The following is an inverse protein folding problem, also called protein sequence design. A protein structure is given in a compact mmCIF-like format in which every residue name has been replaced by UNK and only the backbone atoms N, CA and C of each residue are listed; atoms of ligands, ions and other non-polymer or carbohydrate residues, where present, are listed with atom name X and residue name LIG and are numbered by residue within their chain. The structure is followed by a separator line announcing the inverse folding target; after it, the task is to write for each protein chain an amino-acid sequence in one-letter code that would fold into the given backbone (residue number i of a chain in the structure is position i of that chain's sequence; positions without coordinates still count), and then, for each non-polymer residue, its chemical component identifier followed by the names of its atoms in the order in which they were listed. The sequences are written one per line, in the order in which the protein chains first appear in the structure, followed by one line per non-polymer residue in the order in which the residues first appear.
data_IF_924867951242
#
_entry.id   IF_924867951242
#
_cell.length_a   1.000
_cell.length_b   1.000
_cell.length_c   1.000
_cell.angle_alpha   90.00
_cell.angle_beta   90.00
_cell.angle_gamma   90.00
#
_symmetry.space_group_name_H-M   'P 1'
#
loop_
_entity.id
_entity.type
_entity.pdbx_description
1 polymer ?
#
# COMPACT_ATOMS: atom_id res chain seq x y z
N UNK A 1 -56.64 29.88 24.86
CA UNK A 1 -55.06 30.60 25.76
C UNK A 1 -55.27 29.29 26.50
N UNK A 2 -53.85 28.69 26.07
CA UNK A 2 -52.73 28.11 25.02
C UNK A 2 -52.06 26.96 25.52
N UNK A 3 -51.75 26.38 24.59
CA UNK A 3 -51.07 25.22 24.02
C UNK A 3 -49.93 25.36 25.25
N UNK A 4 -49.64 24.25 25.68
CA UNK A 4 -47.88 24.18 26.75
C UNK A 4 -47.40 23.26 25.74
N UNK A 5 -46.70 23.18 24.89
CA UNK A 5 -45.75 22.39 23.93
C UNK A 5 -44.70 22.61 24.44
N UNK A 6 -44.39 21.91 25.73
CA UNK A 6 -42.87 21.71 25.78
C UNK A 6 -42.39 21.07 24.97
N UNK A 7 -41.71 21.53 24.18
CA UNK A 7 -40.69 21.09 23.47
C UNK A 7 -39.20 20.40 24.43
N UNK A 8 -39.10 19.28 24.53
CA UNK A 8 -38.26 19.01 25.43
C UNK A 8 -36.89 19.29 24.45
N UNK A 9 -36.34 20.25 25.13
CA UNK A 9 -34.98 20.59 24.09
C UNK A 9 -34.05 19.54 24.25
N UNK A 10 -33.90 18.78 22.73
CA UNK A 10 -32.85 18.38 22.65
C UNK A 10 -31.56 18.04 23.13
N UNK A 11 -31.18 17.73 23.95
CA UNK A 11 -29.75 18.15 25.00
C UNK A 11 -28.92 18.18 23.80
N UNK A 12 -28.35 19.17 23.41
CA UNK A 12 -26.87 19.24 22.66
C UNK A 12 -26.10 18.71 23.30
N UNK A 13 -26.05 17.33 24.02
CA UNK A 13 -25.05 16.58 24.95
C UNK A 13 -23.99 15.63 23.99
N UNK A 14 -24.38 15.48 22.56
CA UNK A 14 -23.67 14.78 21.29
C UNK A 14 -22.09 15.34 20.96
N UNK A 15 -21.59 15.72 21.78
CA UNK A 15 -20.30 15.70 21.74
C UNK A 15 -19.57 15.49 23.05
N UNK A 16 -20.04 14.21 22.95
CA UNK A 16 -18.83 12.98 24.22
C UNK A 16 -17.67 13.17 23.77
N UNK A 17 -16.74 13.71 24.15
CA UNK A 17 -15.39 13.60 24.12
C UNK A 17 -14.63 13.38 23.06
N UNK A 18 -13.40 14.97 22.77
CA UNK A 18 -12.60 14.89 21.60
C UNK A 18 -11.84 13.64 21.83
N UNK A 19 -11.28 12.85 20.61
CA UNK A 19 -10.90 11.66 20.02
C UNK A 19 -9.36 11.19 21.31
N UNK A 20 -10.06 10.33 21.38
CA UNK A 20 -8.93 9.56 23.10
C UNK A 20 -7.79 9.24 22.48
N UNK A 21 -6.99 9.72 22.59
CA UNK A 21 -5.23 9.77 22.43
C UNK A 21 -5.25 8.22 22.22
N UNK A 22 -4.67 8.10 20.97
CA UNK A 22 -4.63 6.16 20.92
C UNK A 22 -3.34 5.99 22.33
N UNK A 23 -4.01 4.78 22.71
CA UNK A 23 -2.62 4.00 23.60
C UNK A 23 -2.03 3.73 23.07
N UNK A 24 -0.83 3.47 24.20
CA UNK A 24 0.77 2.94 23.33
C UNK A 24 0.78 1.06 22.75
N UNK A 25 -0.77 0.13 23.09
CA UNK A 25 -0.83 -0.60 22.41
C UNK A 25 -1.35 -0.73 21.33
N UNK A 26 -1.98 0.33 20.44
CA UNK A 26 -2.28 0.84 19.31
C UNK A 26 -1.04 1.36 18.64
N UNK A 27 -0.03 2.13 18.61
CA UNK A 27 0.74 2.30 18.20
C UNK A 27 1.41 1.72 17.59
N UNK A 28 2.13 0.54 19.06
CA UNK A 28 2.40 -0.66 18.71
C UNK A 28 1.99 -1.42 17.50
N UNK A 29 1.24 -1.73 17.36
CA UNK A 29 0.47 -2.51 16.20
C UNK A 29 0.44 -1.71 14.96
N UNK A 30 0.29 -0.42 15.11
CA UNK A 30 -0.07 0.32 13.68
C UNK A 30 1.82 0.44 13.49
N UNK A 31 2.59 0.20 14.32
CA UNK A 31 3.96 0.76 13.62
C UNK A 31 4.76 -0.99 13.25
N UNK A 32 4.44 -1.91 14.15
CA UNK A 32 4.34 -3.28 13.63
C UNK A 32 3.65 -3.84 12.20
N UNK A 33 2.60 -3.51 11.79
CA UNK A 33 2.06 -3.51 10.36
C UNK A 33 2.59 -2.73 9.46
N UNK A 34 3.25 -1.38 10.16
CA UNK A 34 3.59 -1.06 9.07
C UNK A 34 5.25 -1.34 8.86
N UNK A 35 6.14 -1.95 9.86
CA UNK A 35 6.97 -2.48 9.52
C UNK A 35 7.15 -3.96 8.74
N UNK A 36 5.53 -4.77 8.96
CA UNK A 36 5.59 -5.76 8.14
C UNK A 36 5.43 -5.41 6.66
N UNK A 37 4.36 -4.02 6.49
CA UNK A 37 4.15 -3.95 5.24
C UNK A 37 5.49 -3.45 4.61
N UNK A 38 6.20 -2.20 5.08
CA UNK A 38 7.87 -2.27 4.60
C UNK A 38 8.27 -3.66 3.87
N UNK A 39 8.67 -4.48 5.15
CA UNK A 39 9.14 -6.15 4.40
C UNK A 39 8.57 -5.98 3.13
N UNK A 40 7.48 -6.93 3.66
CA UNK A 40 6.70 -7.36 2.38
C UNK A 40 6.71 -6.74 1.09
N UNK A 41 6.07 -5.37 0.96
CA UNK A 41 6.54 -4.92 -0.05
C UNK A 41 8.25 -4.12 -0.77
N UNK A 42 9.06 -4.32 0.21
CA UNK A 42 10.77 -4.63 -0.13
C UNK A 42 10.56 -6.18 -0.65
N UNK A 43 10.13 -7.09 -0.59
CA UNK A 43 10.44 -8.60 -1.19
C UNK A 43 9.30 -8.23 -2.57
N UNK A 44 7.97 -7.79 -2.51
CA UNK A 44 7.51 -7.55 -3.60
C UNK A 44 8.03 -6.64 -5.12
N UNK A 45 8.86 -5.53 -4.55
CA UNK A 45 9.69 -4.46 -5.29
C UNK A 45 10.74 -5.00 -5.64
N UNK A 46 11.21 -6.26 -5.19
CA UNK A 46 12.64 -6.75 -5.87
C UNK A 46 11.90 -7.85 -6.84
N UNK A 47 10.78 -8.41 -6.67
CA UNK A 47 10.27 -9.51 -7.90
C UNK A 47 9.55 -8.78 -9.07
N UNK A 48 9.68 -10.08 -10.30
CA UNK A 48 8.60 -9.31 -11.11
C UNK A 48 7.15 -9.07 -10.61
N UNK A 49 6.58 -8.42 -11.63
CA UNK A 49 7.06 -7.65 -12.66
C UNK A 49 7.48 -6.29 -12.09
N UNK A 50 7.57 -5.91 -10.36
CA UNK A 50 7.68 -4.54 -10.52
C UNK A 50 9.77 -4.55 -10.32
N UNK A 51 10.42 -5.75 -10.33
CA UNK A 51 11.89 -5.78 -10.08
C UNK A 51 12.35 -7.05 -10.85
N UNK A 52 14.04 -6.90 -10.44
CA UNK A 52 14.66 -7.81 -11.48
C UNK A 52 14.48 -9.11 -11.30
N UNK A 53 14.21 -9.94 -10.36
CA UNK A 53 14.27 -11.25 -9.86
C UNK A 53 12.65 -11.81 -10.43
N UNK A 54 13.60 -13.25 -10.99
CA UNK A 54 12.16 -13.93 -11.61
C UNK A 54 11.29 -14.62 -10.58
N UNK A 55 10.18 -14.63 -10.31
CA UNK A 55 9.15 -15.70 -9.72
C UNK A 55 9.34 -17.26 -10.07
N UNK A 56 9.19 -17.69 -11.38
CA UNK A 56 9.50 -18.92 -11.76
C UNK A 56 10.55 -18.85 -12.01
N UNK A 57 11.89 -20.06 -11.91
CA UNK A 57 13.02 -20.28 -12.45
C UNK A 57 12.58 -21.32 -12.78
N UNK A 58 12.90 -21.82 -14.20
CA UNK A 58 12.72 -23.10 -15.45
C UNK A 58 11.77 -22.90 -16.86
N UNK A 59 12.02 -23.65 -17.30
CA UNK A 59 11.67 -23.73 -18.72
C UNK A 59 9.89 -23.68 -18.75
N UNK A 60 9.19 -23.13 -19.72
CA UNK A 60 7.74 -22.88 -19.60
C UNK A 60 7.62 -24.30 -20.20
N UNK A 61 6.06 -24.91 -19.67
CA UNK A 61 5.68 -26.14 -19.60
C UNK A 61 5.44 -26.46 -20.87
N UNK A 62 5.63 -27.72 -21.67
CA UNK A 62 5.35 -28.06 -23.03
C UNK A 62 4.41 -29.20 -22.98
N UNK A 63 4.05 -29.75 -21.57
CA UNK A 63 3.24 -30.37 -21.86
C UNK A 63 1.75 -30.00 -20.49
N UNK A 64 0.88 -30.57 -20.83
CA UNK A 64 -0.10 -30.81 -19.87
C UNK A 64 0.19 -31.17 -18.36
N UNK A 65 1.00 -32.64 -18.52
CA UNK A 65 1.67 -32.98 -17.50
C UNK A 65 2.69 -31.94 -16.86
N UNK A 66 3.35 -31.44 -17.07
CA UNK A 66 4.34 -30.64 -16.23
C UNK A 66 3.82 -29.48 -16.21
N UNK A 67 2.65 -29.02 -16.76
CA UNK A 67 1.71 -27.55 -16.30
C UNK A 67 1.15 -27.87 -14.96
N UNK A 68 0.65 -29.55 -14.63
CA UNK A 68 0.36 -30.18 -13.82
C UNK A 68 1.12 -30.08 -12.35
N UNK A 69 2.54 -30.44 -12.86
CA UNK A 69 3.66 -30.36 -11.52
C UNK A 69 3.58 -29.44 -11.04
N UNK A 70 3.86 -28.42 -12.06
CA UNK A 70 4.30 -26.95 -11.60
C UNK A 70 3.14 -26.80 -10.51
N UNK A 71 1.79 -26.89 -10.91
CA UNK A 71 0.63 -26.93 -10.00
C UNK A 71 0.75 -27.23 -8.65
N UNK A 72 1.25 -28.72 -8.50
CA UNK A 72 1.20 -29.57 -7.44
C UNK A 72 2.04 -29.18 -6.75
N UNK A 73 3.33 -28.46 -6.89
CA UNK A 73 4.60 -27.89 -6.40
C UNK A 73 4.23 -26.52 -6.02
N UNK A 74 3.25 -25.78 -6.44
CA UNK A 74 3.68 -24.45 -6.43
C UNK A 74 3.59 -23.92 -5.15
N UNK A 75 3.10 -24.33 -3.54
CA UNK A 75 3.05 -23.98 -2.70
C UNK A 75 4.51 -24.34 -2.03
N UNK A 76 5.16 -25.39 -2.09
CA UNK A 76 7.32 -25.51 -2.50
C UNK A 76 7.77 -24.38 -3.22
N UNK A 77 7.38 -24.12 -4.05
CA UNK A 77 8.05 -23.37 -5.36
C UNK A 77 8.15 -21.95 -4.62
N UNK A 78 6.87 -21.68 -4.53
CA UNK A 78 6.36 -20.27 -3.36
C UNK A 78 7.13 -20.30 -2.04
N UNK A 79 7.00 -20.78 -1.43
CA UNK A 79 7.87 -20.95 -0.09
C UNK A 79 9.39 -20.29 -0.17
N UNK A 80 9.64 -21.61 -1.42
CA UNK A 80 11.41 -21.25 -1.54
C UNK A 80 11.70 -20.07 -2.38
N UNK A 81 10.65 -19.64 -3.01
CA UNK A 81 11.14 -18.51 -3.67
C UNK A 81 11.06 -17.07 -2.66
N UNK A 82 10.35 -17.20 -1.62
CA UNK A 82 10.84 -16.23 -0.93
C UNK A 82 11.43 -16.19 0.13
N UNK A 83 11.81 -17.20 0.28
CA UNK A 83 12.86 -18.02 1.37
C UNK A 83 13.92 -17.15 0.62
N UNK A 84 14.50 -17.62 -0.75
CA UNK A 84 15.55 -16.99 -1.80
C UNK A 84 15.63 -15.42 -1.92
N UNK A 85 14.22 -14.76 -1.60
CA UNK A 85 13.98 -13.38 -1.90
C UNK A 85 14.70 -12.94 -0.79
N UNK A 86 14.39 -13.50 0.68
CA UNK A 86 14.35 -12.92 1.83
C UNK A 86 16.09 -13.32 2.16
N UNK A 87 16.93 -13.84 1.68
CA UNK A 87 17.87 -14.49 1.77
C UNK A 87 18.89 -13.52 0.89
N UNK A 88 18.45 -13.51 -0.23
CA UNK A 88 19.14 -12.00 -1.29
C UNK A 88 18.90 -10.88 -0.40
N UNK A 89 17.94 -10.41 -0.23
CA UNK A 89 18.07 -8.97 0.33
C UNK A 89 18.77 -8.87 2.02
N UNK A 90 19.20 -9.55 2.80
CA UNK A 90 20.21 -9.76 3.66
C UNK A 90 21.21 -10.10 3.40
N UNK A 91 21.84 -10.70 1.90
CA UNK A 91 23.29 -10.91 1.28
C UNK A 91 23.72 -9.43 0.67
N UNK A 92 22.60 -9.29 0.00
CA UNK A 92 22.90 -8.42 -1.55
C UNK A 92 22.80 -6.94 -1.04
N UNK A 93 23.17 -5.59 -0.92
CA UNK A 93 22.90 -4.53 -0.63
C UNK A 93 22.31 -3.93 -1.84
N UNK A 94 22.38 -4.19 -3.12
CA UNK A 94 22.06 -3.65 -3.87
C UNK A 94 20.70 -4.03 -4.46
N UNK A 95 20.60 -5.35 -3.94
CA UNK A 95 19.27 -5.69 -4.08
C UNK A 95 18.50 -4.89 -2.87
N UNK A 96 19.10 -4.97 -1.67
CA UNK A 96 18.02 -4.23 -0.22
C UNK A 96 18.00 -3.14 -0.95
N UNK A 97 18.75 -2.12 -1.63
CA UNK A 97 18.70 -0.63 -2.01
C UNK A 97 17.41 -0.47 -2.65
N UNK A 98 17.55 -1.33 -3.51
CA UNK A 98 16.80 -1.38 -5.12
C UNK A 98 15.43 -1.78 -4.32
N UNK A 99 14.63 -2.96 -3.56
CA UNK A 99 13.78 -3.29 -2.82
C UNK A 99 13.34 -1.99 -1.88
N UNK A 100 14.11 -1.65 -1.54
CA UNK A 100 13.43 -0.26 -0.76
C UNK A 100 13.33 0.89 -1.41
N UNK A 101 13.92 1.12 -2.37
CA UNK A 101 13.37 2.34 -3.16
C UNK A 101 12.10 2.58 -3.84
N UNK A 102 11.41 1.07 -4.20
CA UNK A 102 9.76 0.95 -4.48
C UNK A 102 9.38 1.14 -3.12
N UNK A 103 9.77 0.19 -2.46
CA UNK A 103 8.61 -0.11 -0.57
C UNK A 103 8.14 1.47 -0.15
N UNK A 104 9.41 2.00 -0.22
CA UNK A 104 9.61 3.63 0.76
C UNK A 104 8.62 4.46 -0.47
N UNK A 105 8.42 4.94 -1.51
CA UNK A 105 8.12 5.10 -2.28
C UNK A 105 6.80 5.02 -2.51
N UNK A 106 6.43 3.58 -2.48
CA UNK A 106 4.81 3.28 -2.28
C UNK A 106 4.02 3.58 -1.05
N UNK A 107 5.09 2.96 0.01
CA UNK A 107 4.91 3.84 1.16
C UNK A 107 4.19 5.24 1.98
N UNK A 108 5.20 5.53 0.72
CA UNK A 108 5.35 7.19 1.64
C UNK A 108 3.86 7.48 0.59
N UNK A 109 3.42 7.15 -0.42
CA UNK A 109 2.59 7.52 -1.68
C UNK A 109 1.41 7.21 -0.80
N UNK A 110 0.90 6.10 -0.03
CA UNK A 110 0.04 5.43 0.50
C UNK A 110 -0.40 6.07 2.17
N UNK A 111 0.63 6.53 2.73
CA UNK A 111 0.94 7.36 3.85
C UNK A 111 0.13 8.88 3.47
N UNK A 112 0.77 9.40 2.67
CA UNK A 112 -0.13 10.63 2.28
C UNK A 112 -1.46 10.36 2.01
N UNK A 113 -1.75 9.75 1.22
CA UNK A 113 -2.99 9.88 0.55
C UNK A 113 -4.06 9.19 2.31
N UNK A 114 -3.78 8.37 2.64
CA UNK A 114 -4.55 8.06 4.36
C UNK A 114 -4.19 9.39 5.11
N UNK A 115 -3.15 9.94 5.13
CA UNK A 115 -2.77 11.28 5.88
C UNK A 115 -4.09 12.73 5.36
N UNK A 116 -4.14 12.51 4.21
CA UNK A 116 -5.25 13.29 3.14
C UNK A 116 -6.69 13.04 3.70
N UNK A 117 -6.84 12.26 4.12
CA UNK A 117 -8.00 11.76 4.86
C UNK A 117 -8.48 11.88 5.98
N UNK A 118 -7.04 11.98 6.66
CA UNK A 118 -6.73 11.73 8.04
C UNK A 118 -7.29 13.52 8.72
N UNK A 119 -6.42 14.20 7.83
CA UNK A 119 -6.75 15.91 7.85
C UNK A 119 -7.82 16.48 7.88
N UNK A 120 -8.27 15.70 6.83
CA UNK A 120 -9.63 16.77 6.28
C UNK A 120 -10.64 15.97 7.99
N UNK A 121 -10.31 14.77 7.78
CA UNK A 121 -11.55 14.60 9.26
C UNK A 121 -11.08 15.37 10.59
N UNK A 122 -10.09 15.61 10.49
CA UNK A 122 -9.74 16.45 11.90
C UNK A 122 -9.99 17.74 11.17
N UNK A 123 -10.33 18.21 10.28
CA UNK A 123 -10.76 19.67 10.34
C UNK A 123 -12.74 19.66 10.28
N UNK A 124 -13.31 18.73 9.97
CA UNK A 124 -14.39 18.41 9.87
C UNK A 124 -14.88 18.16 11.29
N UNK A 125 -13.91 18.17 12.18
CA UNK A 125 -14.26 17.04 13.37
C UNK A 125 -14.87 15.82 13.60
N UNK A 126 -14.62 14.79 12.38
CA UNK A 126 -15.02 13.86 12.53
C UNK A 126 -13.57 12.65 13.22
N UNK A 127 -14.37 12.02 13.96
CA UNK A 127 -13.40 11.23 14.45
C UNK A 127 -13.11 9.98 13.40
N UNK A 128 -11.54 9.54 13.54
CA UNK A 128 -10.84 8.54 12.83
C UNK A 128 -9.82 8.30 12.85
N UNK A 129 -9.42 7.11 12.94
CA UNK A 129 -7.82 6.19 13.25
C UNK A 129 -7.00 6.86 12.62
N UNK A 130 -5.91 6.86 12.75
CA UNK A 130 -4.49 6.60 12.59
C UNK A 130 -4.32 5.71 11.34
N UNK A 131 -3.34 5.73 10.35
CA UNK A 131 -3.63 5.09 8.86
C UNK A 131 -2.99 3.73 9.42
N UNK A 132 -3.97 2.99 9.23
CA UNK A 132 -3.82 1.16 9.04
C UNK A 132 -3.20 0.71 7.99
N UNK A 133 -1.91 0.11 7.86
CA UNK A 133 -1.46 -0.94 6.46
C UNK A 133 -1.59 -2.13 7.04
N UNK A 134 -2.34 -2.79 5.69
CA UNK A 134 -2.56 -4.24 5.55
C UNK A 134 -1.33 -4.83 4.24
N UNK A 135 -0.53 -5.10 4.82
CA UNK A 135 0.71 -6.15 5.05
C UNK A 135 -0.24 -7.34 3.95
N UNK A 136 0.83 -7.96 2.64
CA UNK A 136 0.49 -8.75 1.99
C UNK A 136 1.45 -9.75 1.74
N UNK A 137 1.99 -10.91 1.76
CA UNK A 137 2.79 -12.18 1.08
C UNK A 137 3.01 -11.71 -0.48
N UNK A 138 4.59 -11.11 -1.36
CA UNK A 138 4.63 -10.88 -2.52
C UNK A 138 3.64 -11.76 -3.13
N UNK A 139 2.55 -11.57 -4.29
CA UNK A 139 2.39 -12.02 -5.39
C UNK A 139 1.08 -12.22 -4.97
N UNK A 140 0.42 -12.48 -3.61
CA UNK A 140 -1.11 -12.46 -3.28
C UNK A 140 -1.14 -11.14 -3.38
N UNK A 141 -1.05 -10.26 -2.83
CA UNK A 141 -1.70 -8.85 -2.91
C UNK A 141 -0.81 -8.28 -4.03
N UNK A 142 -1.20 -6.78 -4.78
CA UNK A 142 -0.79 -6.42 -6.22
C UNK A 142 0.71 -5.76 -5.39
N UNK A 143 0.98 -5.18 -4.75
CA UNK A 143 2.60 -4.59 -4.37
C UNK A 143 3.11 -4.99 -3.14
N UNK A 144 2.93 -6.35 -2.67
CA UNK A 144 3.50 -6.30 -1.19
C UNK A 144 2.45 -6.45 -0.32
N UNK A 145 1.16 -5.34 -0.43
CA UNK A 145 0.37 -4.54 0.45
C UNK A 145 -1.01 -4.67 -0.69
N UNK A 146 -2.11 -4.69 0.42
CA UNK A 146 -3.47 -4.13 -0.01
C UNK A 146 -3.35 -2.44 0.19
N UNK A 147 -2.44 -2.08 0.80
CA UNK A 147 -2.98 -0.18 0.78
C UNK A 147 -3.05 0.17 2.39
N UNK A 148 -3.60 0.94 2.65
CA UNK A 148 -3.86 1.37 3.94
C UNK A 148 -4.92 2.21 4.45
N UNK A 149 -5.68 2.22 4.88
CA UNK A 149 -7.07 2.41 5.30
C UNK A 149 -6.75 3.59 6.56
N UNK A 150 -7.95 4.82 6.80
CA UNK A 150 -8.45 4.93 8.31
C UNK A 150 -10.12 4.36 8.19
N UNK A 151 -10.27 4.09 9.47
CA UNK A 151 -11.67 4.26 10.29
C UNK A 151 -11.98 4.59 10.52
N UNK A 152 -13.37 5.70 9.95
CA UNK A 152 -14.13 6.28 10.80
C UNK A 152 -15.11 6.27 11.77
N UNK A 153 -14.94 6.76 13.20
CA UNK A 153 -15.80 6.20 13.68
C UNK A 153 -17.47 7.25 14.45
N UNK A 154 -16.91 8.40 13.80
CA UNK A 154 -18.27 9.20 14.22
C UNK A 154 -18.81 9.51 12.98
N UNK A 155 -20.52 9.97 13.37
CA UNK A 155 -20.88 10.47 11.89
C UNK A 155 -20.34 11.82 11.37
N UNK A 156 -21.09 11.83 10.02
CA UNK A 156 -20.28 12.93 8.95
C UNK A 156 -21.25 14.03 9.48
N UNK A 157 -20.79 15.25 9.49
CA UNK A 157 -21.81 16.67 9.63
C UNK A 157 -22.44 17.18 8.37
N UNK A 158 -22.27 16.72 7.30
CA UNK A 158 -22.58 17.37 6.02
C UNK A 158 -22.32 16.36 4.62
N UNK A 159 -22.58 16.27 3.72
CA UNK A 159 -22.84 15.98 2.64
C UNK A 159 -20.99 16.58 1.97
N UNK A 160 -21.12 17.99 2.38
CA UNK A 160 -20.19 18.59 1.41
C UNK A 160 -18.97 17.54 2.44
N UNK A 161 -18.38 17.80 3.86
CA UNK A 161 -17.90 17.13 4.79
C UNK A 161 -17.32 15.48 3.68
N UNK A 162 -18.32 14.80 3.12
CA UNK A 162 -18.04 13.40 2.90
C UNK A 162 -17.32 13.31 1.54
N UNK A 163 -17.56 14.42 0.54
CA UNK A 163 -16.91 15.13 -0.50
C UNK A 163 -15.27 15.58 0.05
N UNK A 164 -15.78 16.31 0.89
CA UNK A 164 -13.94 17.22 0.57
C UNK A 164 -13.32 16.11 1.75
N UNK A 165 -13.57 15.09 2.35
CA UNK A 165 -12.75 14.29 2.93
C UNK A 165 -12.21 13.07 1.70
N UNK A 166 -13.67 12.74 1.34
CA UNK A 166 -12.92 12.11 -0.21
C UNK A 166 -12.22 12.18 -0.97
N UNK A 167 -12.41 13.48 -1.23
CA UNK A 167 -11.44 14.01 -2.64
C UNK A 167 -9.86 14.22 -1.83
N UNK A 168 -9.93 14.80 -0.25
CA UNK A 168 -8.38 14.77 0.06
C UNK A 168 -7.36 13.78 0.15
N UNK A 169 -7.72 12.50 0.19
CA UNK A 169 -6.89 11.28 0.17
C UNK A 169 -6.22 11.31 -1.37
N UNK A 170 -6.82 11.15 -2.49
CA UNK A 170 -6.82 11.31 -3.64
C UNK A 170 -5.67 12.52 -4.28
N UNK A 171 -5.78 13.80 -3.51
CA UNK A 171 -5.51 14.86 -3.85
C UNK A 171 -4.05 14.40 -3.21
N UNK A 172 -3.94 14.23 -2.18
CA UNK A 172 -2.50 14.57 -1.58
C UNK A 172 -1.73 13.08 -1.93
N UNK A 173 -2.29 11.81 -1.60
CA UNK A 173 -1.60 11.00 -2.64
C UNK A 173 -1.05 11.58 -4.15
N UNK A 174 -1.70 11.69 -4.70
CA UNK A 174 -1.40 12.63 -5.97
C UNK A 174 -0.18 14.03 -5.91
N UNK A 175 -0.27 14.57 -4.83
CA UNK A 175 0.88 15.49 -4.79
C UNK A 175 1.99 14.95 -4.28
N UNK A 176 1.96 13.90 -3.37
CA UNK A 176 3.23 12.95 -2.83
C UNK A 176 3.80 12.13 -4.29
N UNK A 177 3.01 11.75 -5.25
CA UNK A 177 3.22 10.75 -6.42
C UNK A 177 4.09 11.78 -7.47
N UNK A 178 4.12 12.99 -7.31
CA UNK A 178 4.63 14.06 -8.10
C UNK A 178 6.26 13.85 -8.33
N UNK A 179 6.81 14.52 -7.16
CA UNK A 179 8.51 14.15 -6.54
C UNK A 179 8.59 12.71 -6.74
N UNK A 180 8.18 11.82 -6.69
CA UNK A 180 8.47 10.27 -7.06
C UNK A 180 8.10 10.14 -8.39
N UNK A 181 7.77 10.31 -9.11
CA UNK A 181 7.48 9.69 -10.07
C UNK A 181 9.08 10.92 -11.46
N UNK A 182 8.88 12.40 -10.91
CA UNK A 182 9.84 13.14 -11.01
C UNK A 182 11.44 12.19 -11.22
N UNK A 183 11.46 11.84 -10.05
CA UNK A 183 12.89 11.22 -9.35
C UNK A 183 13.41 9.70 -10.19
N UNK A 184 11.89 9.00 -10.25
CA UNK A 184 12.47 7.90 -11.39
C UNK A 184 12.73 8.17 -12.69
N UNK A 185 11.97 8.91 -13.54
CA UNK A 185 12.20 9.49 -14.75
C UNK A 185 13.58 10.19 -14.65
N UNK A 186 14.08 10.62 -14.37
CA UNK A 186 15.32 10.93 -14.12
C UNK A 186 16.55 9.93 -13.74
N UNK A 187 16.10 9.18 -12.90
CA UNK A 187 16.81 8.08 -12.47
C UNK A 187 16.66 6.62 -13.54
N UNK A 188 15.94 6.50 -14.42
CA UNK A 188 15.26 5.63 -15.24
C UNK A 188 16.72 5.28 -16.35
N UNK A 189 16.99 4.34 -16.23
CA UNK A 189 18.17 3.31 -17.23
C UNK A 189 17.53 2.86 -18.70
N UNK A 190 18.07 3.47 -19.33
CA UNK A 190 17.57 3.10 -20.85
C UNK A 190 18.35 1.75 -21.28
N UNK A 191 17.27 1.34 -22.08
CA UNK A 191 17.86 -0.06 -22.55
C UNK A 191 19.04 0.08 -23.65
N UNK A 192 20.09 -0.15 -23.48
CA UNK A 192 20.89 -0.14 -24.54
C UNK A 192 20.58 -0.59 -25.74
N UNK A 193 21.50 0.46 -26.93
CA UNK A 193 20.30 0.38 -28.10
C UNK A 193 21.46 -0.25 -28.99
N UNK A 194 22.44 -1.78 -28.17
CA UNK A 194 22.39 -2.66 -28.85
C UNK A 194 21.90 -3.81 -28.21
N UNK A 195 21.04 -3.79 -27.87
CA UNK A 195 20.18 -4.85 -27.09
C UNK A 195 19.17 -5.69 -28.19
N UNK A 196 20.07 -6.86 -28.67
CA UNK A 196 19.49 -7.52 -29.99
C UNK A 196 18.59 -8.08 -28.97
N UNK A 197 17.03 -8.08 -29.50
CA UNK A 197 15.99 -9.05 -29.16
C UNK A 197 15.79 -10.45 -29.24
N UNK A 198 16.19 -11.28 -28.16
CA UNK A 198 15.69 -12.95 -28.69
C UNK A 198 14.79 -13.38 -29.35
N UNK A 199 14.70 -14.25 -30.35
CA UNK A 199 13.74 -14.35 -31.59
C UNK A 199 12.51 -14.38 -30.57
N UNK A 200 11.31 -13.51 -31.24
CA UNK A 200 10.11 -13.49 -30.66
C UNK A 200 9.68 -12.26 -29.44
N UNK A 201 11.01 -11.68 -29.51
CA UNK A 201 10.90 -10.24 -29.26
C UNK A 201 10.36 -9.04 -29.63
N UNK A 202 8.66 -8.18 -28.59
CA UNK A 202 8.67 -7.30 -29.33
C UNK A 202 9.41 -6.03 -28.81
N UNK A 203 10.18 -5.46 -29.40
CA UNK A 203 10.96 -4.02 -29.59
C UNK A 203 10.11 -2.80 -29.78
N UNK A 204 9.75 -2.16 -29.01
CA UNK A 204 9.36 -0.80 -29.10
C UNK A 204 10.31 0.40 -29.08
N UNK A 205 10.67 1.01 -30.33
CA UNK A 205 11.25 1.77 -30.21
C UNK A 205 11.00 3.25 -29.90
#
# INVERSE_FOLDING_TARGET
MGMSDENPEISVEVFGEGPMPPTRSIWLRHIALLAVTVMTSTMAGVLYPFGILPIVTGPDPQTFGEAMAILANLPLSYAAMLAGTVYLLFSDIDVLAYGLSFSLSLIFILLSHEMGHYIACRIYRVDATLPFFIPTPPLIGPAGTFGAFIKIRSPFPSRKSIFDIGVAGPIAGFIALLPIAVIGLITMKQVPTDFVPEPGSLVFA
#
